data_IF_423748468346
#
_entry.id   IF_423748468346
#
_cell.length_a   1.000
_cell.length_b   1.000
_cell.length_c   1.000
_cell.angle_alpha   90.00
_cell.angle_beta   90.00
_cell.angle_gamma   90.00
#
_symmetry.space_group_name_H-M   'P 1'
#
loop_
_entity.id
_entity.type
_entity.pdbx_description
1 polymer ?
#
# COMPACT_ATOMS: atom_id res chain seq x y z
N UNK A 1 7.21 -23.09 -2.45
CA UNK A 1 6.11 -23.10 -2.97
C UNK A 1 4.82 -23.10 -2.11
N UNK A 2 4.60 -22.14 -2.29
CA UNK A 2 3.21 -21.19 -1.49
C UNK A 2 1.65 -22.36 -2.26
N UNK A 3 1.22 -23.29 -1.36
CA UNK A 3 0.37 -23.76 -1.87
C UNK A 3 -1.04 -23.44 -1.68
N UNK A 4 -1.59 -23.53 -3.08
CA UNK A 4 -2.71 -23.27 -3.57
C UNK A 4 -3.85 -22.97 -2.63
N UNK A 5 -4.20 -23.22 -1.48
CA UNK A 5 -5.03 -23.48 -0.40
C UNK A 5 -5.73 -22.57 0.58
N UNK A 6 -4.51 -21.85 1.38
CA UNK A 6 -4.69 -20.93 2.25
C UNK A 6 -4.59 -19.82 1.82
N UNK A 7 -4.15 -19.03 0.37
CA UNK A 7 -4.69 -18.24 0.22
C UNK A 7 -6.13 -17.43 0.06
N UNK A 8 -7.14 -18.57 -0.52
CA UNK A 8 -7.97 -18.02 -0.97
C UNK A 8 -9.23 -17.59 0.49
N UNK A 9 -9.24 -18.15 1.60
CA UNK A 9 -10.13 -17.39 2.79
C UNK A 9 -9.50 -16.52 3.32
N UNK A 10 -8.10 -16.30 3.32
CA UNK A 10 -7.31 -14.81 4.07
C UNK A 10 -8.01 -13.62 3.06
N UNK A 11 -7.79 -14.24 2.05
CA UNK A 11 -8.01 -12.74 0.79
C UNK A 11 -9.36 -12.67 0.99
N UNK A 12 -10.22 -14.15 0.81
CA UNK A 12 -11.43 -12.98 1.28
C UNK A 12 -11.93 -12.63 2.08
N UNK A 13 -11.13 -12.97 2.96
CA UNK A 13 -11.86 -12.02 4.70
C UNK A 13 -10.73 -10.69 4.52
N UNK A 14 -9.66 -10.32 3.74
CA UNK A 14 -9.41 -9.20 3.27
C UNK A 14 -10.32 -7.65 2.76
N UNK A 15 -10.33 -9.20 1.58
CA UNK A 15 -11.63 -8.15 0.62
C UNK A 15 -13.08 -7.70 1.17
N UNK A 16 -13.37 -8.32 2.36
CA UNK A 16 -14.89 -8.49 3.24
C UNK A 16 -14.13 -6.97 3.71
N UNK A 17 -13.09 -7.04 4.30
CA UNK A 17 -12.76 -6.16 5.61
C UNK A 17 -12.44 -4.32 4.74
N UNK A 18 -11.91 -4.92 3.79
CA UNK A 18 -12.09 -3.26 2.93
C UNK A 18 -13.51 -2.94 2.69
N UNK A 19 -14.57 -3.41 2.72
CA UNK A 19 -15.47 -2.99 2.71
C UNK A 19 -16.41 -2.35 4.13
N UNK A 20 -15.74 -2.65 5.16
CA UNK A 20 -15.82 -2.17 6.42
C UNK A 20 -15.79 -0.53 6.69
N UNK A 21 -16.66 0.04 7.52
CA UNK A 21 -16.24 1.12 8.17
C UNK A 21 -15.63 1.12 9.13
N UNK A 22 -14.47 1.84 9.65
CA UNK A 22 -13.35 1.60 10.95
C UNK A 22 -13.22 2.77 11.81
N UNK A 23 -13.13 3.22 12.70
CA UNK A 23 -12.05 4.18 13.22
C UNK A 23 -10.45 4.15 12.73
N UNK A 24 -10.12 3.23 12.13
CA UNK A 24 -8.72 3.07 12.23
C UNK A 24 -8.28 1.50 11.59
N UNK A 25 -6.64 1.95 11.00
CA UNK A 25 -6.43 0.32 10.95
C UNK A 25 -5.03 0.81 11.21
N UNK A 26 -4.43 -0.40 12.07
CA UNK A 26 -3.15 -0.49 12.85
C UNK A 26 -1.64 -0.59 11.55
N UNK A 27 -1.29 0.51 11.74
CA UNK A 27 -0.49 0.77 9.93
C UNK A 27 1.04 0.08 10.22
N UNK A 28 1.75 -0.79 9.77
CA UNK A 28 3.36 -0.59 9.87
C UNK A 28 3.76 0.40 9.20
N UNK A 29 4.93 0.58 9.53
CA UNK A 29 6.06 1.27 8.26
C UNK A 29 6.51 0.79 7.16
N UNK A 30 6.09 1.11 6.11
CA UNK A 30 5.90 0.49 4.24
C UNK A 30 7.73 0.25 4.14
N UNK A 31 8.53 1.32 4.76
CA UNK A 31 9.90 1.10 4.25
C UNK A 31 10.58 1.55 5.37
N UNK A 32 11.69 1.06 5.35
CA UNK A 32 13.06 1.71 6.48
C UNK A 32 13.53 2.97 6.05
N UNK A 33 14.00 4.14 6.88
CA UNK A 33 14.48 5.21 6.47
C UNK A 33 14.23 6.53 7.12
N UNK A 34 15.09 7.56 7.19
CA UNK A 34 14.43 8.41 7.94
C UNK A 34 13.87 9.34 7.27
N UNK A 35 12.62 10.19 7.46
CA UNK A 35 11.77 11.03 7.17
C UNK A 35 12.27 12.28 6.65
N UNK A 36 12.57 12.24 4.88
CA UNK A 36 13.09 13.45 4.70
C UNK A 36 12.37 15.03 4.04
N UNK A 37 10.69 14.16 3.85
CA UNK A 37 9.89 15.15 4.01
C UNK A 37 8.56 14.85 4.52
N UNK A 38 8.17 15.96 5.42
CA UNK A 38 6.83 15.38 6.54
C UNK A 38 5.92 16.06 5.56
N UNK A 39 4.49 15.69 6.31
CA UNK A 39 3.22 16.10 5.53
C UNK A 39 2.96 17.84 6.27
N UNK A 40 2.67 18.87 5.15
CA UNK A 40 2.03 19.76 4.60
C UNK A 40 1.04 19.99 4.38
N UNK A 41 0.06 20.16 4.91
CA UNK A 41 -1.34 20.76 4.13
C UNK A 41 -0.91 21.41 2.93
N UNK A 42 -1.48 21.14 1.73
CA UNK A 42 -1.50 22.04 0.38
C UNK A 42 0.05 21.90 0.15
N UNK A 43 1.26 21.38 0.53
CA UNK A 43 2.14 21.82 -0.36
C UNK A 43 2.76 19.85 -0.33
N UNK A 44 3.28 18.66 1.00
CA UNK A 44 3.33 17.07 0.74
C UNK A 44 1.82 16.79 1.29
N UNK A 45 1.01 15.85 0.27
CA UNK A 45 -0.10 15.14 0.96
C UNK A 45 0.62 13.81 1.22
N UNK A 46 1.88 13.65 2.00
CA UNK A 46 2.13 12.43 2.55
C UNK A 46 3.57 12.48 3.27
N UNK A 47 4.16 11.76 3.61
CA UNK A 47 5.50 11.82 3.80
C UNK A 47 6.74 11.03 2.67
N UNK A 48 7.74 11.15 2.96
CA UNK A 48 9.25 11.09 1.98
C UNK A 48 10.01 10.72 2.96
N UNK A 49 10.25 9.06 2.71
CA UNK A 49 11.29 8.59 3.45
C UNK A 49 12.43 7.99 2.61
N UNK A 50 13.48 8.08 3.16
CA UNK A 50 14.58 7.83 2.42
C UNK A 50 15.19 6.45 2.15
N UNK A 51 15.35 6.18 0.92
CA UNK A 51 15.60 4.91 0.72
C UNK A 51 16.38 4.89 -0.58
N UNK A 52 17.13 3.74 -0.63
CA UNK A 52 18.16 3.47 -2.04
C UNK A 52 17.38 2.75 -3.39
N UNK A 53 17.94 2.84 -3.92
CA UNK A 53 16.91 2.26 -5.23
C UNK A 53 17.23 0.74 -5.40
N UNK A 54 16.02 0.23 -5.40
CA UNK A 54 15.54 -1.54 -4.72
C UNK A 54 15.57 -1.62 -3.36
N UNK A 55 15.49 -0.91 -2.84
CA UNK A 55 15.07 -1.70 -1.04
C UNK A 55 13.36 -2.00 -1.53
N UNK A 56 13.02 -2.43 -0.93
CA UNK A 56 11.51 -3.20 -0.63
C UNK A 56 10.06 -1.70 -0.06
N UNK A 57 9.21 -1.57 -0.38
CA UNK A 57 8.38 -0.72 -0.41
C UNK A 57 7.16 -2.27 -0.01
N UNK A 58 6.70 -2.27 1.33
CA UNK A 58 5.78 -3.40 1.68
C UNK A 58 4.43 -2.60 2.55
N UNK A 59 3.39 -3.46 2.27
CA UNK A 59 2.16 -3.01 2.75
C UNK A 59 1.86 -2.67 3.72
N UNK A 60 1.59 -1.41 4.08
CA UNK A 60 1.39 -1.45 5.91
C UNK A 60 0.32 -1.71 6.19
N UNK A 61 -0.89 -2.41 5.73
CA UNK A 61 -1.39 -3.27 6.60
C UNK A 61 -2.22 -4.17 5.64
N UNK A 62 -3.08 -5.37 5.94
CA UNK A 62 -4.19 -6.21 4.92
C UNK A 62 -4.31 -5.26 4.33
N UNK A 63 -5.03 -5.61 2.90
CA UNK A 63 -5.72 -4.56 2.38
C UNK A 63 -5.98 -5.37 0.54
N UNK A 64 -6.53 -4.45 -0.41
CA UNK A 64 -6.88 -4.25 -1.50
C UNK A 64 -5.84 -3.28 -2.65
N UNK A 65 -5.23 -3.61 -3.59
CA UNK A 65 -4.50 -2.98 -4.19
C UNK A 65 -5.91 -2.43 -5.50
N UNK A 66 -5.89 -1.01 -4.92
CA UNK A 66 -7.30 -0.52 -5.82
C UNK A 66 -6.43 0.21 -7.34
N UNK A 67 -5.10 0.48 -7.34
CA UNK A 67 -4.24 1.17 -8.11
C UNK A 67 -2.78 0.28 -8.38
N UNK A 68 -2.06 0.03 -9.50
CA UNK A 68 -1.48 0.24 -9.70
C UNK A 68 -0.69 0.76 -11.28
N UNK A 69 -0.28 1.52 -11.36
CA UNK A 69 0.12 1.78 -12.57
C UNK A 69 1.11 3.82 -12.89
N UNK A 70 1.23 3.92 -13.76
CA UNK A 70 1.92 5.37 -13.91
C UNK A 70 0.88 6.68 -14.47
N UNK A 71 -0.23 6.36 -14.22
CA UNK A 71 -1.20 7.54 -15.39
C UNK A 71 -1.83 8.50 -14.25
N UNK A 72 -0.89 8.61 -13.36
CA UNK A 72 -0.99 9.74 -12.47
C UNK A 72 -0.34 10.40 -12.14
N UNK A 73 -0.18 11.77 -12.59
CA UNK A 73 1.24 12.72 -12.69
C UNK A 73 1.85 13.26 -11.51
N UNK A 74 3.19 13.55 -11.28
CA UNK A 74 3.56 13.58 -10.08
C UNK A 74 3.69 12.59 -9.34
N UNK A 75 3.37 11.17 -9.61
CA UNK A 75 3.86 10.16 -8.05
C UNK A 75 4.55 9.30 -9.26
N UNK A 76 4.72 9.26 -10.48
CA UNK A 76 5.26 8.09 -11.33
C UNK A 76 4.94 6.67 -11.00
N UNK A 77 5.26 5.55 -10.80
CA UNK A 77 4.81 4.32 -10.71
C UNK A 77 4.17 4.52 -8.98
N UNK A 78 2.72 4.30 -9.12
CA UNK A 78 2.35 4.39 -7.64
C UNK A 78 1.31 3.32 -7.29
N UNK A 79 1.44 2.84 -6.50
CA UNK A 79 0.44 1.80 -5.86
C UNK A 79 -0.45 2.21 -4.58
N UNK A 80 -2.09 1.92 -5.11
CA UNK A 80 -3.01 2.55 -3.76
C UNK A 80 -3.66 1.39 -3.14
N UNK A 81 -3.99 0.55 -2.09
CA UNK A 81 -4.55 0.11 -1.26
C UNK A 81 -5.15 0.15 -0.54
N UNK A 82 -6.53 -0.06 -0.56
CA UNK A 82 -7.66 0.05 -0.18
C UNK A 82 -7.24 -0.96 1.50
N UNK A 83 -7.92 -0.43 2.40
CA UNK A 83 -7.82 -1.19 3.69
C UNK A 83 -8.77 -1.74 4.36
N UNK A 84 -9.75 -0.60 4.33
CA UNK A 84 -11.28 -0.69 5.27
C UNK A 84 -11.94 0.71 3.82
N UNK A 85 -13.20 0.89 4.45
CA UNK A 85 -13.96 2.02 3.66
C UNK A 85 -13.63 3.61 3.96
N UNK A 86 -12.38 3.84 4.66
CA UNK A 86 -12.64 5.10 5.30
C UNK A 86 -10.85 5.11 5.01
N UNK A 87 -10.33 4.53 5.13
CA UNK A 87 -8.85 4.20 5.01
C UNK A 87 -7.68 3.79 3.85
N UNK A 88 -6.83 4.67 2.97
CA UNK A 88 -5.87 3.77 1.65
C UNK A 88 -4.61 4.37 1.98
N UNK A 89 -3.79 3.65 1.78
CA UNK A 89 -2.25 4.10 1.43
C UNK A 89 -1.92 4.24 0.13
N UNK A 90 -0.97 5.01 -0.19
CA UNK A 90 -0.50 5.29 -1.39
C UNK A 90 1.16 5.29 -1.35
N UNK A 91 1.64 4.42 -2.15
CA UNK A 91 3.25 4.33 -2.44
C UNK A 91 3.74 4.75 -3.88
N UNK A 92 4.23 5.90 -3.88
CA UNK A 92 4.27 6.55 -5.19
C UNK A 92 6.37 6.35 -5.39
N UNK A 93 6.89 6.71 -6.62
CA UNK A 93 7.89 6.53 -7.03
C UNK A 93 8.74 5.50 -6.71
N UNK A 94 8.22 4.22 -6.63
CA UNK A 94 8.52 2.80 -7.03
C UNK A 94 8.93 2.45 -8.26
N UNK A 95 9.96 2.44 -8.01
CA UNK A 95 11.37 1.34 -9.37
C UNK A 95 9.88 0.32 -10.39
N UNK A 96 9.88 -0.40 -9.44
CA UNK A 96 9.21 -1.45 -10.37
C UNK A 96 7.77 -1.73 -9.58
N UNK A 97 6.44 -1.97 -10.26
CA UNK A 97 5.31 -2.80 -9.07
C UNK A 97 5.31 -3.99 -9.14
N UNK A 98 5.59 -4.64 -8.09
CA UNK A 98 5.29 -6.16 -8.22
C UNK A 98 3.75 -6.89 -7.92
N UNK A 99 2.74 -6.13 -7.52
CA UNK A 99 1.27 -6.47 -8.08
C UNK A 99 0.74 -5.61 -8.51
N UNK A 100 -0.47 -6.34 -9.32
CA UNK A 100 -1.22 -5.58 -9.93
C UNK A 100 -3.18 -4.91 -9.39
N UNK A 101 -3.78 -4.19 -9.73
CA UNK A 101 -5.10 -3.90 -10.03
C UNK A 101 -6.10 -5.30 -9.57
N UNK A 102 -6.39 -5.02 -8.28
CA UNK A 102 -7.65 -6.19 -7.69
C UNK A 102 -6.71 -7.19 -6.77
N UNK A 103 -5.62 -7.30 -6.86
CA UNK A 103 -4.65 -8.15 -6.00
C UNK A 103 -5.18 -7.76 -4.41
N UNK A 104 -4.90 -9.22 -3.72
CA UNK A 104 -4.81 -8.82 -2.02
C UNK A 104 -3.34 -8.92 -1.71
N UNK A 105 -2.95 -8.15 -0.44
CA UNK A 105 -1.91 -7.88 -0.10
C UNK A 105 -2.21 -7.87 1.56
N UNK A 106 -1.40 -8.40 2.39
CA UNK A 106 -1.21 -9.02 3.39
C UNK A 106 -0.22 -7.99 4.09
N UNK A 107 -0.30 -7.35 5.14
CA UNK A 107 0.73 -6.70 6.11
C UNK A 107 2.11 -7.07 5.78
N UNK A 108 2.93 -6.46 5.49
CA UNK A 108 4.18 -6.10 4.96
C UNK A 108 4.80 -7.51 3.96
N UNK A 109 3.88 -7.71 2.88
CA UNK A 109 4.04 -7.95 1.71
C UNK A 109 4.64 -7.49 0.91
#
# INVERSE_FOLDING_TARGET
>A
AVQPGESTASDRKVVQQTKRHASGVALAWPAHGKIVDGFRPGQNRGIQIAGRAGDPVRAAADGRVMYAGTGLNDYGSLIIVQHNADFLTAYAHNRKLLVKTGDVVHQGD
#
